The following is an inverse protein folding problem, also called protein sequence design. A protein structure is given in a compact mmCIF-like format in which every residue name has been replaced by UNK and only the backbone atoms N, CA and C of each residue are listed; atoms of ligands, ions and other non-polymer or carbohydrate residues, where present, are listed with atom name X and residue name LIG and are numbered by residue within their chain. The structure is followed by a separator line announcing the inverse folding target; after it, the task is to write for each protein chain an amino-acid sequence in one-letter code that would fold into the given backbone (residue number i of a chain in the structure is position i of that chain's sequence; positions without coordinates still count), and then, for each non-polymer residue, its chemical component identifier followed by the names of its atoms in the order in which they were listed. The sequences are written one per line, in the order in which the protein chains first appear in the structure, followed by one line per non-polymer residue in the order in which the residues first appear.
data_IF_845161390114
#
_entry.id   IF_845161390114
#
_cell.length_a   1.000
_cell.length_b   1.000
_cell.length_c   1.000
_cell.angle_alpha   90.00
_cell.angle_beta   90.00
_cell.angle_gamma   90.00
#
_symmetry.space_group_name_H-M   'P 1'
#
loop_
_entity.id
_entity.type
_entity.pdbx_description
1 polymer ?
#
# COMPACT_ATOMS: atom_id res chain seq x y z
N UNK A 1 2.72 -1.06 44.28
CA UNK A 1 3.63 -0.76 42.90
C UNK A 1 2.36 -0.84 42.08
N UNK A 2 1.91 0.00 41.70
CA UNK A 2 0.35 -0.25 40.72
C UNK A 2 1.20 0.09 38.95
N UNK A 3 0.92 -1.27 38.31
CA UNK A 3 1.44 -1.22 37.46
C UNK A 3 0.46 -1.09 36.10
N UNK A 4 0.94 0.17 35.59
CA UNK A 4 -0.10 0.74 34.48
C UNK A 4 0.34 -0.04 33.11
N UNK A 5 -0.73 -0.87 32.44
CA UNK A 5 -0.79 -1.53 31.62
C UNK A 5 -1.07 -0.09 30.62
N UNK A 6 -0.29 -0.02 29.87
CA UNK A 6 -0.26 1.04 28.52
C UNK A 6 -0.76 0.04 27.42
N UNK A 7 -2.17 0.67 26.91
CA UNK A 7 -2.50 -0.08 25.50
C UNK A 7 -1.58 0.80 24.86
N UNK A 8 -1.27 -0.20 23.60
CA UNK A 8 -0.70 1.27 22.89
C UNK A 8 -1.63 1.47 21.56
N UNK A 9 -2.10 2.93 21.45
CA UNK A 9 -3.17 2.89 20.95
C UNK A 9 -2.15 2.85 19.20
N UNK A 10 -3.44 1.60 18.74
CA UNK A 10 -3.21 1.71 17.24
C UNK A 10 -3.18 2.75 16.38
N UNK A 11 -2.04 3.62 15.92
CA UNK A 11 -2.41 4.74 14.67
C UNK A 11 -2.48 3.84 13.80
N UNK A 12 -4.22 4.43 13.52
CA UNK A 12 -4.76 3.85 12.22
C UNK A 12 -3.87 4.69 11.06
N UNK A 13 -2.93 4.32 10.32
CA UNK A 13 -1.95 5.47 9.70
C UNK A 13 -3.28 5.48 8.67
N UNK A 14 -3.84 6.26 8.46
CA UNK A 14 -4.43 7.11 7.10
C UNK A 14 -3.30 6.79 5.88
N UNK A 15 -3.97 5.66 5.22
CA UNK A 15 -2.60 5.47 4.09
C UNK A 15 -2.52 6.63 3.22
N UNK A 16 -1.38 7.42 3.34
CA UNK A 16 -0.52 8.32 2.33
C UNK A 16 -0.84 7.71 1.06
N UNK A 17 -1.44 8.44 0.37
CA UNK A 17 -1.72 7.93 -0.92
C UNK A 17 -0.11 7.34 -1.73
N UNK A 18 0.39 5.83 -2.20
CA UNK A 18 1.64 5.82 -2.61
C UNK A 18 1.61 6.45 -4.10
N UNK A 19 2.84 7.90 -4.14
CA UNK A 19 2.68 8.80 -5.34
C UNK A 19 3.84 7.95 -5.83
N UNK A 20 3.66 7.69 -7.03
CA UNK A 20 4.79 7.14 -8.49
C UNK A 20 6.11 8.32 -8.41
N UNK A 21 7.10 8.36 -8.44
CA UNK A 21 8.23 9.27 -8.74
C UNK A 21 8.03 9.39 -9.96
N UNK A 22 8.48 10.60 -10.88
CA UNK A 22 8.72 11.14 -12.14
C UNK A 22 10.05 10.94 -12.47
N UNK A 23 10.07 9.87 -13.80
CA UNK A 23 11.11 8.98 -14.63
C UNK A 23 11.83 10.46 -15.10
N UNK A 24 13.33 10.07 -14.70
CA UNK A 24 13.79 11.43 -15.02
C UNK A 24 14.58 11.19 -16.54
N UNK A 25 14.97 12.54 -17.01
CA UNK A 25 15.04 12.45 -18.37
C UNK A 25 16.53 12.15 -18.85
N UNK A 26 16.93 11.39 -19.77
CA UNK A 26 17.91 11.49 -20.52
C UNK A 26 18.26 11.82 -21.88
N UNK A 27 18.98 12.60 -22.03
CA UNK A 27 19.47 13.12 -23.30
C UNK A 27 19.71 12.09 -24.40
N UNK A 28 19.35 12.10 -25.73
CA UNK A 28 19.71 11.22 -26.82
C UNK A 28 20.96 10.86 -27.02
N UNK A 29 22.02 12.38 -27.47
CA UNK A 29 23.05 13.02 -27.52
C UNK A 29 23.75 12.94 -26.74
N UNK A 30 25.28 11.68 -27.15
CA UNK A 30 26.23 11.57 -26.13
C UNK A 30 26.95 13.17 -25.48
N UNK A 31 26.89 13.69 -26.57
CA UNK A 31 27.64 15.27 -25.88
C UNK A 31 26.77 15.82 -24.42
N UNK A 32 25.65 15.56 -24.94
CA UNK A 32 24.72 16.29 -23.57
C UNK A 32 24.69 15.36 -22.31
N UNK A 33 24.91 13.96 -22.96
CA UNK A 33 25.02 13.20 -21.92
C UNK A 33 26.03 13.50 -21.12
N UNK A 34 27.54 13.37 -21.72
CA UNK A 34 28.56 13.42 -20.92
C UNK A 34 28.96 15.26 -20.14
N UNK A 35 28.45 16.54 -21.23
CA UNK A 35 28.24 17.52 -20.54
C UNK A 35 27.26 17.72 -19.13
N UNK A 36 26.21 17.09 -19.31
CA UNK A 36 25.72 16.92 -17.67
C UNK A 36 25.55 15.78 -17.36
N UNK A 37 26.45 15.08 -16.88
CA UNK A 37 26.86 13.75 -16.30
C UNK A 37 26.39 14.01 -15.18
N UNK A 38 26.66 14.79 -14.12
CA UNK A 38 26.76 14.89 -12.77
C UNK A 38 25.31 15.37 -12.41
N UNK A 39 24.73 16.07 -13.20
CA UNK A 39 23.24 16.47 -12.94
C UNK A 39 22.15 15.09 -13.55
N UNK A 40 22.75 14.41 -14.36
CA UNK A 40 21.61 13.44 -15.14
C UNK A 40 22.04 11.92 -13.75
N UNK A 41 23.24 12.14 -13.03
CA UNK A 41 23.67 10.98 -12.23
C UNK A 41 22.62 11.28 -11.11
N UNK A 42 22.53 12.21 -10.52
CA UNK A 42 21.94 13.22 -9.08
C UNK A 42 20.29 12.84 -9.61
N UNK A 43 20.02 13.21 -10.81
CA UNK A 43 18.24 12.99 -11.16
C UNK A 43 17.40 11.42 -10.95
N UNK A 44 18.90 10.74 -11.48
CA UNK A 44 18.67 8.86 -11.34
C UNK A 44 18.61 8.64 -9.96
N UNK A 45 19.92 9.02 -9.41
CA UNK A 45 20.05 8.65 -8.09
C UNK A 45 18.69 8.61 -7.08
N UNK A 46 18.25 10.18 -7.04
CA UNK A 46 16.83 10.41 -6.42
C UNK A 46 15.70 9.41 -6.82
N UNK A 47 15.72 9.59 -7.92
CA UNK A 47 14.07 8.40 -8.76
C UNK A 47 14.45 6.90 -8.38
N UNK A 48 15.88 6.83 -7.73
CA UNK A 48 16.11 5.57 -7.54
C UNK A 48 15.47 5.48 -5.89
N UNK A 49 15.85 6.32 -5.07
CA UNK A 49 15.13 6.61 -4.01
C UNK A 49 13.79 6.64 -3.40
N UNK A 50 13.42 7.19 -4.38
CA UNK A 50 11.97 7.43 -4.29
C UNK A 50 10.92 6.25 -5.03
N UNK A 51 11.88 5.84 -5.61
CA UNK A 51 10.83 4.35 -6.34
C UNK A 51 10.95 3.81 -5.15
N UNK A 52 12.11 3.44 -4.43
CA UNK A 52 12.17 1.92 -3.46
C UNK A 52 11.16 2.68 -2.00
N UNK A 53 11.00 3.90 -2.21
CA UNK A 53 9.56 4.71 -0.77
C UNK A 53 8.46 4.16 -1.59
N UNK A 54 8.53 4.50 -3.00
CA UNK A 54 6.86 4.40 -3.12
C UNK A 54 6.52 2.61 -3.05
N UNK A 55 7.99 1.72 -3.57
CA UNK A 55 7.53 0.03 -3.33
C UNK A 55 7.22 -0.17 -1.42
N UNK A 56 7.68 0.50 -0.66
CA UNK A 56 7.54 0.44 0.99
C UNK A 56 5.98 0.59 0.73
N UNK A 57 5.37 1.70 0.26
CA UNK A 57 4.24 2.37 0.35
C UNK A 57 3.45 0.95 0.08
N UNK A 58 3.69 0.97 -1.27
CA UNK A 58 2.38 -0.14 -2.08
C UNK A 58 2.27 -1.56 -1.05
N UNK A 59 3.68 -2.07 -0.58
CA UNK A 59 3.71 -3.53 -0.18
C UNK A 59 2.92 -2.81 1.61
N UNK A 60 2.92 -1.75 2.01
CA UNK A 60 1.95 -1.81 3.03
C UNK A 60 0.75 -1.68 2.70
N UNK A 61 0.45 -1.14 1.81
CA UNK A 61 -1.34 -1.25 1.11
C UNK A 61 -1.55 -2.23 0.71
N UNK A 62 -0.68 -3.30 0.04
CA UNK A 62 -0.83 -4.32 -0.27
C UNK A 62 -1.19 -5.29 1.03
N UNK A 63 -0.79 -5.23 2.52
CA UNK A 63 -0.79 -6.02 3.47
C UNK A 63 -2.38 -5.72 4.20
N UNK A 64 -2.25 -4.25 4.13
CA UNK A 64 -3.34 -3.94 4.83
C UNK A 64 -5.01 -4.34 4.14
N UNK A 65 -5.09 -3.50 2.79
CA UNK A 65 -5.97 -3.86 1.81
C UNK A 65 -6.48 -5.85 1.78
N UNK A 66 -5.26 -6.80 2.11
CA UNK A 66 -5.61 -8.25 2.29
C UNK A 66 -5.74 -8.83 3.45
N UNK A 67 -5.21 -8.42 4.48
CA UNK A 67 -5.85 -8.13 5.94
C UNK A 67 -7.54 -7.74 6.15
N UNK A 68 -8.34 -6.73 5.10
CA UNK A 68 -9.66 -6.31 4.92
C UNK A 68 -10.06 -6.99 4.26
N UNK A 69 -9.30 -7.26 3.09
CA UNK A 69 -10.39 -8.56 2.15
C UNK A 69 -10.40 -10.01 3.23
N UNK A 70 -9.77 -10.28 3.90
CA UNK A 70 -10.03 -11.75 4.35
C UNK A 70 -10.96 -11.67 5.18
N UNK A 71 -11.30 -10.34 6.24
CA UNK A 71 -12.87 -10.08 6.83
C UNK A 71 -13.65 -9.70 6.76
N UNK A 72 -13.65 -8.74 5.38
CA UNK A 72 -14.99 -9.10 4.77
C UNK A 72 -15.29 -9.96 3.55
N UNK A 73 -14.74 -10.94 3.79
CA UNK A 73 -14.39 -12.23 2.89
C UNK A 73 -15.55 -12.91 4.01
N UNK A 74 -14.43 -13.29 5.15
CA UNK A 74 -15.47 -13.82 6.12
C UNK A 74 -17.01 -13.71 6.27
N UNK A 75 -17.20 -12.61 6.61
CA UNK A 75 -17.95 -11.51 7.33
C UNK A 75 -19.34 -12.06 5.93
N UNK A 76 -19.20 -12.20 5.03
CA UNK A 76 -19.63 -12.31 3.70
C UNK A 76 -19.75 -13.70 3.86
N UNK A 77 -19.48 -14.68 4.01
CA UNK A 77 -19.75 -16.18 4.26
C UNK A 77 -20.73 -16.40 5.00
N UNK A 78 -20.24 -15.85 6.37
CA UNK A 78 -21.79 -15.53 7.51
C UNK A 78 -23.24 -15.20 6.97
N UNK A 79 -22.95 -14.14 6.42
CA UNK A 79 -24.33 -13.65 5.77
C UNK A 79 -25.36 -14.93 5.13
N UNK A 80 -24.03 -15.42 3.96
CA UNK A 80 -24.86 -16.42 3.47
C UNK A 80 -25.32 -17.71 4.04
N UNK A 81 -24.56 -18.01 5.22
CA UNK A 81 -25.02 -19.09 6.03
C UNK A 81 -26.29 -18.92 6.20
N UNK A 82 -26.34 -17.64 7.00
CA UNK A 82 -27.57 -17.16 7.49
C UNK A 82 -29.16 -17.13 6.69
N UNK A 83 -29.04 -16.52 5.55
CA UNK A 83 -29.65 -15.89 4.25
C UNK A 83 -29.86 -17.45 3.76
N UNK A 84 -29.49 -18.17 3.77
CA UNK A 84 -29.25 -19.56 2.80
C UNK A 84 -30.13 -20.51 3.53
N UNK A 85 -30.17 -20.48 5.08
CA UNK A 85 -31.07 -21.13 6.33
C UNK A 85 -32.11 -20.35 6.17
N UNK A 86 -32.54 -19.24 6.20
CA UNK A 86 -33.64 -18.73 6.15
C UNK A 86 -34.64 -18.86 4.76
N UNK A 87 -33.82 -19.12 3.43
CA UNK A 87 -34.56 -19.29 2.20
C UNK A 87 -35.21 -20.73 2.35
N UNK A 88 -34.43 -21.48 2.70
CA UNK A 88 -34.40 -23.20 3.39
C UNK A 88 -35.68 -23.30 4.22
N UNK A 89 -36.43 -22.35 4.93
CA UNK A 89 -37.16 -22.40 6.22
C UNK A 89 -38.81 -23.02 5.10
N UNK A 90 -39.22 -24.06 5.68
CA UNK A 90 -40.28 -24.48 4.97
C UNK A 90 -41.52 -23.49 5.43
N UNK A 91 -42.53 -22.89 4.39
CA UNK A 91 -43.40 -21.72 4.52
C UNK A 91 -44.58 -23.25 5.13
N UNK A 92 -45.02 -22.33 6.39
CA UNK A 92 -46.25 -23.01 7.18
C UNK A 92 -47.41 -22.48 6.23
#
# INVERSE_FOLDING_TARGET
MVTFLVLPSRIQAQAEPCIPPIRPFLPTDPRDIQAYADLLRQDFEAYIQDFGTYLRCLDAERARVFQEGQEVTAEYARFQEVTNARRQAPAD
#
